data_IF_881184305110
#
_entry.id   IF_881184305110
#
_cell.length_a   1.000
_cell.length_b   1.000
_cell.length_c   1.000
_cell.angle_alpha   90.00
_cell.angle_beta   90.00
_cell.angle_gamma   90.00
#
_symmetry.space_group_name_H-M   'P 1'
#
loop_
_entity.id
_entity.type
_entity.pdbx_description
1 polymer ?
#
# COMPACT_ATOMS: atom_id res chain seq x y z
N UNK A 1 22.65 39.30 -18.37
CA UNK A 1 21.74 37.86 -18.12
C UNK A 1 21.86 36.78 -18.17
N UNK A 2 22.12 35.88 -17.84
CA UNK A 2 22.30 34.63 -17.46
C UNK A 2 20.53 33.90 -17.20
N UNK A 3 20.26 33.22 -18.26
CA UNK A 3 18.94 32.25 -18.27
C UNK A 3 19.34 31.44 -17.46
N UNK A 4 19.56 30.98 -16.17
CA UNK A 4 19.38 30.06 -15.56
C UNK A 4 18.37 28.95 -15.73
N UNK A 5 19.11 27.84 -16.72
CA UNK A 5 18.36 26.49 -17.03
C UNK A 5 17.82 25.76 -16.11
N UNK A 6 16.05 25.51 -15.73
CA UNK A 6 15.33 25.22 -14.73
C UNK A 6 16.37 23.59 -14.20
N UNK A 7 16.62 23.96 -13.04
CA UNK A 7 17.84 22.73 -12.61
C UNK A 7 16.85 21.98 -12.57
N UNK A 8 17.01 20.36 -13.53
CA UNK A 8 15.83 19.47 -12.52
C UNK A 8 15.95 19.30 -10.89
N UNK A 9 14.70 18.95 -10.50
CA UNK A 9 15.06 19.08 -9.05
C UNK A 9 14.92 17.24 -9.36
N UNK A 10 16.51 17.32 -8.19
CA UNK A 10 16.68 15.90 -7.82
C UNK A 10 15.66 14.88 -7.28
N UNK A 11 16.05 14.03 -6.77
CA UNK A 11 14.89 12.60 -6.15
C UNK A 11 15.37 13.64 -4.85
N UNK A 12 16.57 13.91 -4.49
CA UNK A 12 16.48 14.26 -2.71
C UNK A 12 15.69 15.78 -3.00
N UNK A 13 15.41 16.54 -3.53
CA UNK A 13 15.15 17.80 -4.01
C UNK A 13 13.04 17.40 -3.12
N UNK A 14 12.90 16.32 -4.40
CA UNK A 14 11.33 15.75 -4.25
C UNK A 14 11.12 15.27 -2.42
N UNK A 15 11.86 14.59 -2.39
CA UNK A 15 12.28 13.82 -1.26
C UNK A 15 12.34 15.31 -0.19
N UNK A 16 12.70 15.97 -0.14
CA UNK A 16 12.88 16.96 0.77
C UNK A 16 11.28 18.24 0.67
N UNK A 17 11.15 18.29 -0.48
CA UNK A 17 10.00 18.85 -0.70
C UNK A 17 8.74 18.43 0.01
N UNK A 18 9.02 17.11 0.08
CA UNK A 18 7.25 16.59 0.61
C UNK A 18 7.60 16.04 1.82
N UNK A 19 8.84 15.89 2.56
CA UNK A 19 8.92 16.13 4.06
C UNK A 19 8.62 17.98 4.69
N UNK A 20 9.13 19.14 3.58
CA UNK A 20 8.85 20.31 4.04
C UNK A 20 7.29 20.64 3.67
N UNK A 21 6.23 20.47 2.80
CA UNK A 21 4.95 19.94 3.09
C UNK A 21 4.91 19.08 4.55
N UNK A 22 5.05 18.06 4.78
CA UNK A 22 4.57 17.30 5.80
C UNK A 22 4.68 18.41 6.96
N UNK A 23 5.84 19.46 7.38
CA UNK A 23 6.31 20.10 8.25
C UNK A 23 5.14 20.65 8.81
N UNK A 24 4.70 21.62 7.61
CA UNK A 24 3.50 22.59 7.69
C UNK A 24 2.64 22.16 7.72
N UNK A 25 2.35 20.81 7.78
CA UNK A 25 0.95 20.50 8.48
C UNK A 25 1.55 18.66 9.23
N UNK A 26 2.15 18.96 10.61
CA UNK A 26 2.76 18.11 10.71
C UNK A 26 1.55 16.74 11.53
N UNK A 27 0.70 17.42 11.99
CA UNK A 27 -0.62 16.59 12.76
C UNK A 27 -1.32 15.80 11.72
N UNK A 28 -1.20 16.32 10.41
CA UNK A 28 -1.36 14.43 9.86
C UNK A 28 -0.85 13.61 10.13
N UNK A 29 0.37 13.25 10.74
CA UNK A 29 1.33 12.06 11.11
C UNK A 29 0.17 11.26 12.17
N UNK A 30 -0.17 12.42 12.88
CA UNK A 30 -1.19 12.06 14.13
C UNK A 30 -2.12 10.71 13.49
N UNK A 31 -2.38 10.27 11.86
CA UNK A 31 -3.78 9.80 11.68
C UNK A 31 -2.51 8.31 11.59
N UNK A 32 -1.53 7.63 10.67
CA UNK A 32 -0.77 6.81 10.49
C UNK A 32 -0.21 6.19 11.91
N UNK A 33 -0.20 7.26 13.11
CA UNK A 33 0.67 6.99 14.24
C UNK A 33 -1.06 6.39 14.87
N UNK A 34 -1.94 6.61 14.68
CA UNK A 34 -3.45 6.24 15.14
C UNK A 34 -3.45 5.02 14.41
N UNK A 35 -3.72 5.01 13.48
CA UNK A 35 -3.96 3.30 13.16
C UNK A 35 -2.64 2.55 13.49
N UNK A 36 -1.05 3.02 13.55
CA UNK A 36 0.02 1.89 14.49
C UNK A 36 -0.56 1.60 15.45
N UNK A 37 -0.69 2.54 16.64
CA UNK A 37 -1.14 2.11 17.67
C UNK A 37 -2.60 1.34 17.58
N UNK A 38 -3.77 1.70 17.13
CA UNK A 38 -4.84 0.72 16.74
C UNK A 38 -4.27 -1.23 16.29
N UNK A 39 -3.04 -0.95 15.43
CA UNK A 39 -2.33 -2.40 14.71
C UNK A 39 -2.33 -2.97 16.23
N UNK A 40 -1.17 -2.23 17.24
CA UNK A 40 -0.33 -3.10 18.43
C UNK A 40 -1.28 -2.92 19.72
N UNK A 41 -2.14 -1.85 19.84
CA UNK A 41 -2.88 -2.44 20.67
C UNK A 41 -4.33 -2.73 21.01
N UNK A 42 -4.85 -2.86 19.61
CA UNK A 42 -5.83 -3.66 18.96
C UNK A 42 -5.97 -5.19 19.09
N UNK A 43 -7.16 -5.51 19.33
CA UNK A 43 -7.70 -7.32 19.47
C UNK A 43 -6.86 -7.69 17.70
N UNK A 44 -6.08 -8.45 17.44
CA UNK A 44 -5.73 -9.03 16.05
C UNK A 44 -6.82 -9.84 15.62
N UNK A 45 -6.94 -9.61 14.57
CA UNK A 45 -8.03 -10.54 13.82
C UNK A 45 -7.33 -12.17 13.34
N UNK A 46 -8.31 -13.52 14.00
CA UNK A 46 -7.59 -14.67 13.25
C UNK A 46 -8.69 -15.14 12.94
N UNK A 47 -7.99 -16.18 12.21
CA UNK A 47 -9.10 -17.13 11.77
C UNK A 47 -9.42 -18.43 12.52
N UNK A 48 -10.36 -18.88 13.62
CA UNK A 48 -10.32 -20.09 14.77
C UNK A 48 -11.02 -20.84 13.81
N UNK A 49 -11.70 -20.87 13.35
CA UNK A 49 -12.62 -22.02 12.49
C UNK A 49 -12.54 -22.45 11.35
N UNK A 50 -12.25 -21.42 10.20
CA UNK A 50 -11.30 -21.98 9.15
C UNK A 50 -10.29 -22.86 9.10
N UNK A 51 -9.65 -22.33 10.46
CA UNK A 51 -8.02 -23.13 10.35
C UNK A 51 -8.00 -24.64 10.53
N UNK A 52 -9.00 -25.50 11.02
CA UNK A 52 -9.26 -26.93 10.76
C UNK A 52 -9.44 -27.15 9.47
N UNK A 53 -10.23 -26.75 8.19
CA UNK A 53 -10.19 -26.96 7.07
C UNK A 53 -8.58 -26.71 6.18
N UNK A 54 -8.20 -25.37 6.72
CA UNK A 54 -7.15 -24.93 6.05
C UNK A 54 -5.91 -25.43 6.30
N UNK A 55 -5.92 -25.98 7.95
CA UNK A 55 -4.55 -26.42 8.47
C UNK A 55 -4.16 -28.00 7.41
N UNK A 56 -5.03 -28.48 7.53
CA UNK A 56 -5.07 -29.36 6.48
C UNK A 56 -4.52 -28.97 4.94
N UNK A 57 -4.82 -28.36 4.00
CA UNK A 57 -3.99 -28.12 3.58
C UNK A 57 -2.62 -27.44 3.38
N UNK A 58 -2.44 -26.54 4.35
CA UNK A 58 -1.20 -26.20 4.67
C UNK A 58 -0.24 -27.02 5.02
N UNK A 59 -0.85 -28.17 6.13
CA UNK A 59 0.23 -29.28 6.08
C UNK A 59 0.67 -29.71 5.28
N UNK A 60 -0.09 -30.98 4.04
CA UNK A 60 0.11 -30.61 2.84
C UNK A 60 1.13 -29.88 1.97
N UNK A 61 0.79 -28.86 1.84
CA UNK A 61 1.44 -27.46 1.21
C UNK A 61 3.46 -27.48 1.82
N UNK A 62 2.84 -27.49 3.61
CA UNK A 62 4.58 -27.33 3.86
C UNK A 62 5.55 -28.79 3.84
N UNK A 63 4.50 -30.04 3.59
CA UNK A 63 5.02 -30.78 3.41
C UNK A 63 6.21 -31.40 2.07
N UNK A 64 5.11 -30.69 1.36
CA UNK A 64 5.45 -30.45 -0.72
C UNK A 64 6.68 -29.45 -0.46
N UNK A 65 7.12 -28.69 0.54
CA UNK A 65 8.32 -28.11 0.80
C UNK A 65 9.57 -28.68 0.99
N UNK A 66 9.43 -30.00 1.48
CA UNK A 66 10.31 -30.75 1.93
C UNK A 66 11.21 -30.55 3.74
N UNK A 67 10.75 -29.01 4.21
CA UNK A 67 10.74 -29.06 5.67
C UNK A 67 11.02 -29.62 6.66
N UNK A 68 11.42 -29.66 7.87
CA UNK A 68 11.32 -31.14 8.99
C UNK A 68 9.89 -30.63 9.35
N UNK A 69 9.36 -31.53 10.33
CA UNK A 69 7.77 -31.98 10.89
C UNK A 69 7.63 -30.40 12.07
N UNK A 70 8.64 -30.20 12.83
CA UNK A 70 8.84 -29.29 13.52
C UNK A 70 8.62 -27.63 12.63
N UNK A 71 9.73 -27.38 11.71
CA UNK A 71 9.26 -26.46 11.04
C UNK A 71 8.37 -26.26 10.66
N UNK A 72 7.54 -27.19 9.85
CA UNK A 72 6.16 -27.34 9.27
C UNK A 72 5.16 -27.06 9.95
N UNK A 73 5.23 -27.19 11.08
CA UNK A 73 4.13 -27.24 12.49
C UNK A 73 4.44 -25.75 13.10
N UNK A 74 5.62 -24.84 12.84
CA UNK A 74 5.59 -23.70 12.95
C UNK A 74 5.26 -22.64 12.10
N UNK A 75 5.47 -22.87 10.66
CA UNK A 75 5.04 -22.48 9.76
C UNK A 75 3.69 -22.17 9.94
N UNK A 76 3.07 -23.24 9.58
CA UNK A 76 1.31 -23.69 9.95
C UNK A 76 0.72 -22.54 10.71
N UNK A 77 1.20 -22.72 12.21
CA UNK A 77 1.09 -21.89 13.34
C UNK A 77 0.93 -20.67 12.97
N UNK A 78 2.56 -19.94 12.92
CA UNK A 78 2.74 -18.61 12.15
C UNK A 78 1.38 -18.08 11.23
N UNK A 79 0.79 -18.88 10.39
CA UNK A 79 0.15 -18.65 9.47
C UNK A 79 -1.36 -18.29 9.74
N UNK A 80 -1.62 -19.55 11.20
CA UNK A 80 -3.16 -19.08 11.69
C UNK A 80 -3.45 -18.17 12.48
N UNK A 81 -2.20 -18.09 13.61
CA UNK A 81 -2.12 -16.54 14.22
C UNK A 81 -1.73 -15.40 13.51
N UNK A 82 -1.75 -15.24 12.20
CA UNK A 82 -1.13 -14.27 11.70
C UNK A 82 -2.25 -13.52 11.66
N UNK A 83 -1.98 -11.90 12.20
CA UNK A 83 -3.02 -10.81 12.48
C UNK A 83 -3.75 -10.17 11.01
N UNK A 84 -4.79 -10.74 10.51
CA UNK A 84 -5.36 -10.51 9.14
C UNK A 84 -6.17 -8.94 8.97
N UNK A 85 -5.79 -8.37 10.19
CA UNK A 85 -6.22 -6.74 10.04
C UNK A 85 -5.23 -5.95 9.41
N UNK A 86 -4.19 -6.24 8.86
CA UNK A 86 -3.21 -5.49 7.22
C UNK A 86 -3.26 -6.50 6.47
N UNK A 87 -3.63 -7.51 6.61
CA UNK A 87 -3.71 -8.66 5.07
C UNK A 87 -5.26 -8.49 4.51
N UNK A 88 -6.11 -8.03 5.39
CA UNK A 88 -7.46 -7.31 5.14
C UNK A 88 -7.70 -6.22 4.14
N UNK A 89 -6.85 -5.15 4.42
CA UNK A 89 -6.88 -4.09 4.64
C UNK A 89 -6.20 -3.42 3.22
N UNK A 90 -6.53 -4.29 2.14
CA UNK A 90 -5.89 -3.49 1.01
C UNK A 90 -6.36 -2.51 0.29
N UNK A 91 -7.13 -1.37 0.81
CA UNK A 91 -8.01 -0.42 0.68
C UNK A 91 -6.96 0.80 1.51
N UNK A 92 -6.26 0.20 2.20
CA UNK A 92 -5.03 1.20 3.00
C UNK A 92 -3.79 1.72 2.26
N UNK A 93 -3.92 3.01 2.19
CA UNK A 93 -2.84 3.86 1.62
C UNK A 93 -2.07 4.72 2.83
N UNK A 94 -2.36 4.55 3.74
CA UNK A 94 -1.65 5.31 4.94
C UNK A 94 -0.50 4.14 5.78
N UNK A 95 0.58 5.13 5.61
CA UNK A 95 1.82 4.00 6.09
C UNK A 95 1.26 3.31 7.64
N UNK A 96 1.69 2.30 7.97
CA UNK A 96 1.55 1.75 9.35
C UNK A 96 2.29 0.63 9.71
N UNK A 97 3.14 0.60 11.01
CA UNK A 97 3.46 0.02 11.15
C UNK A 97 2.90 -1.32 12.01
N UNK A 98 3.18 -2.37 11.14
CA UNK A 98 1.98 -3.80 11.75
C UNK A 98 2.99 -4.49 12.68
N UNK A 99 2.28 -5.05 13.56
CA UNK A 99 2.88 -5.78 14.66
C UNK A 99 3.34 -6.87 13.69
N UNK A 100 4.66 -7.92 14.13
CA UNK A 100 5.04 -8.64 13.48
C UNK A 100 4.83 -9.78 14.46
N UNK A 101 4.59 -10.78 13.96
CA UNK A 101 3.80 -12.23 14.18
C UNK A 101 4.42 -12.57 15.01
N UNK A 102 5.73 -12.54 15.71
CA UNK A 102 6.34 -12.55 16.72
C UNK A 102 6.56 -12.46 18.36
N UNK A 103 5.28 -10.95 18.36
CA UNK A 103 5.11 -10.42 19.31
C UNK A 103 4.09 -10.83 19.45
N UNK A 104 3.52 -11.04 20.77
CA UNK A 104 2.22 -11.71 21.77
C UNK A 104 1.73 -10.43 21.59
N UNK A 105 0.06 -10.82 21.21
CA UNK A 105 -0.85 -9.60 21.25
C UNK A 105 -1.20 -9.11 22.77
N UNK A 106 -1.31 -7.92 22.58
CA UNK A 106 -1.59 -7.26 23.84
C UNK A 106 -3.33 -7.18 24.11
N UNK A 107 -3.82 -7.53 23.48
CA UNK A 107 -5.67 -7.79 23.54
C UNK A 107 -5.48 -9.33 22.90
N UNK A 108 -7.02 -9.62 23.71
CA UNK A 108 -7.34 -10.68 23.32
C UNK A 108 -7.75 -11.27 21.99
N UNK A 109 -7.50 -12.48 21.18
CA UNK A 109 -7.95 -11.95 19.42
C UNK A 109 -9.26 -12.26 19.26
N UNK A 110 -9.65 -11.70 18.40
CA UNK A 110 -11.14 -11.69 17.84
C UNK A 110 -10.87 -13.24 16.72
N UNK A 111 -11.61 -13.94 16.96
CA UNK A 111 -11.94 -15.18 15.88
C UNK A 111 -13.25 -15.21 14.91
N UNK A 112 -12.48 -15.05 13.99
CA UNK A 112 -13.64 -15.34 12.64
C UNK A 112 -14.03 -16.16 12.52
N UNK A 113 -15.53 -16.39 12.75
CA UNK A 113 -16.42 -17.94 12.52
C UNK A 113 -16.82 -18.37 11.86
N UNK A 114 -16.31 -17.85 10.62
CA UNK A 114 -16.51 -18.57 9.31
C UNK A 114 -16.62 -17.63 8.46
N UNK A 115 -16.89 -18.14 6.82
CA UNK A 115 -16.69 -17.31 5.92
C UNK A 115 -17.66 -16.11 5.52
N UNK A 116 -18.66 -16.17 6.75
CA UNK A 116 -19.11 -14.83 5.85
C UNK A 116 -18.72 -13.62 6.80
N UNK A 117 -18.61 -14.00 8.43
CA UNK A 117 -17.64 -13.48 9.04
C UNK A 117 -16.12 -12.84 8.93
N UNK A 118 -15.57 -13.50 8.03
CA UNK A 118 -14.13 -13.14 6.89
C UNK A 118 -15.02 -12.00 5.96
N UNK A 119 -15.58 -11.88 5.13
CA UNK A 119 -16.09 -11.44 4.33
C UNK A 119 -16.96 -10.24 4.89
N UNK A 120 -17.35 -10.19 5.83
CA UNK A 120 -17.85 -8.74 6.77
C UNK A 120 -16.54 -7.82 7.42
N UNK A 121 -15.87 -8.22 7.55
CA UNK A 121 -14.16 -8.14 8.56
C UNK A 121 -13.81 -7.51 7.47
N UNK A 122 -13.49 -7.74 6.64
CA UNK A 122 -13.09 -7.60 4.49
C UNK A 122 -13.50 -6.68 4.01
N UNK A 123 -14.86 -6.09 4.18
CA UNK A 123 -15.81 -5.25 3.82
C UNK A 123 -15.78 -4.17 4.25
N UNK A 124 -15.68 -4.26 5.98
CA UNK A 124 -15.87 -3.30 7.09
C UNK A 124 -14.61 -2.50 7.20
N UNK A 125 -12.84 -3.33 7.02
CA UNK A 125 -11.69 -2.71 7.58
C UNK A 125 -11.79 -2.05 5.87
N UNK A 126 -11.97 -3.07 4.47
CA UNK A 126 -11.50 -2.18 3.49
C UNK A 126 -12.13 -0.85 3.21
N UNK A 127 -13.43 -0.79 3.70
CA UNK A 127 -14.52 0.85 3.67
C UNK A 127 -13.77 1.80 4.52
N UNK A 128 -13.38 1.42 5.91
CA UNK A 128 -12.37 2.22 7.22
C UNK A 128 -11.21 2.56 6.28
N UNK A 129 -10.66 1.29 5.86
CA UNK A 129 -9.11 2.10 5.32
C UNK A 129 -9.36 3.02 4.28
N UNK A 130 -10.46 2.61 2.96
CA UNK A 130 -10.06 3.31 1.87
C UNK A 130 -11.13 5.12 2.60
N UNK A 131 -11.93 5.08 3.84
CA UNK A 131 -12.43 6.72 4.19
C UNK A 131 -11.04 7.39 4.81
N UNK A 132 -10.18 6.46 5.47
CA UNK A 132 -8.93 6.99 6.67
C UNK A 132 -8.00 7.11 5.43
N UNK A 133 -8.01 6.61 4.50
CA UNK A 133 -7.01 6.39 3.30
C UNK A 133 -6.85 7.81 2.12
N UNK A 134 -8.73 8.02 2.27
CA UNK A 134 -8.73 9.33 1.70
C UNK A 134 -8.63 10.90 2.08
N UNK A 135 -8.72 10.77 3.32
CA UNK A 135 -8.60 11.81 4.46
C UNK A 135 -7.20 12.15 4.46
N UNK A 136 -6.50 11.10 4.73
CA UNK A 136 -4.71 10.88 4.81
C UNK A 136 -4.36 11.61 3.34
N UNK A 137 -4.75 11.02 2.49
CA UNK A 137 -3.50 11.10 0.93
C UNK A 137 -4.85 13.06 1.10
N UNK A 138 -5.98 13.42 1.27
CA UNK A 138 -6.22 14.87 0.82
C UNK A 138 -5.83 15.63 1.70
N UNK A 139 -5.47 15.74 3.08
CA UNK A 139 -4.65 16.64 3.82
C UNK A 139 -3.18 16.72 3.85
N UNK A 140 -2.84 15.45 3.06
CA UNK A 140 -1.45 15.39 2.52
C UNK A 140 -1.36 16.65 0.92
N UNK A 141 -2.35 15.95 0.21
CA UNK A 141 -2.46 17.21 -0.89
C UNK A 141 -2.30 18.67 -0.48
N UNK A 142 -3.12 18.91 0.48
CA UNK A 142 -3.40 19.92 0.92
C UNK A 142 -2.26 20.49 1.66
N UNK A 143 -1.42 19.77 2.06
CA UNK A 143 0.05 20.33 2.57
C UNK A 143 0.93 20.85 1.65
N UNK A 144 0.81 19.89 0.29
CA UNK A 144 1.78 20.20 -0.60
C UNK A 144 1.41 21.39 -1.46
N UNK A 145 0.02 21.57 -2.12
CA UNK A 145 -0.68 22.83 -2.36
C UNK A 145 -0.87 24.11 -1.56
N UNK A 146 -0.26 24.02 -0.16
CA UNK A 146 -0.91 24.94 0.63
C UNK A 146 -1.53 25.54 0.64
N UNK A 147 -3.14 24.66 0.89
CA UNK A 147 -4.02 25.14 1.22
C UNK A 147 -4.45 25.41 2.50
N UNK A 148 -5.51 26.33 2.61
CA UNK A 148 -5.90 26.90 4.08
C UNK A 148 -6.60 25.65 4.24
N UNK A 149 -6.49 25.36 6.11
CA UNK A 149 -7.41 24.22 6.98
C UNK A 149 -8.54 24.64 6.80
N UNK A 150 -9.34 23.59 6.12
CA UNK A 150 -11.32 23.76 6.55
C UNK A 150 -11.51 22.42 6.52
N UNK A 151 -11.82 22.06 7.79
CA UNK A 151 -12.13 20.76 8.18
C UNK A 151 -13.67 20.02 7.57
N UNK A 152 -14.55 20.89 6.92
CA UNK A 152 -15.73 20.31 6.32
C UNK A 152 -15.25 20.40 5.03
N UNK A 153 -14.52 21.35 4.41
CA UNK A 153 -14.11 20.67 3.14
C UNK A 153 -13.00 20.29 2.57
N UNK A 154 -12.44 19.94 3.36
CA UNK A 154 -11.29 18.59 3.47
C UNK A 154 -11.98 17.30 3.66
N UNK A 155 -13.19 17.15 4.67
CA UNK A 155 -14.33 16.16 4.56
C UNK A 155 -14.87 15.73 3.60
N UNK A 156 -15.73 16.73 2.69
CA UNK A 156 -16.52 16.34 1.60
C UNK A 156 -15.45 15.80 0.38
N UNK A 157 -13.92 16.63 0.30
CA UNK A 157 -13.43 16.32 -0.69
C UNK A 157 -12.88 15.26 -0.31
N UNK A 158 -12.55 14.19 0.69
CA UNK A 158 -11.72 12.93 1.29
C UNK A 158 -12.98 12.24 0.50
N UNK A 159 -14.26 11.96 0.41
CA UNK A 159 -15.07 11.48 0.29
C UNK A 159 -15.32 11.32 -0.96
N UNK A 160 -14.94 12.58 -1.57
CA UNK A 160 -15.27 12.20 -3.35
C UNK A 160 -13.72 11.35 -3.19
N UNK A 161 -12.70 12.24 -3.07
CA UNK A 161 -11.64 11.28 -3.06
C UNK A 161 -11.63 10.20 -2.99
N UNK A 162 -12.55 9.45 -1.94
CA UNK A 162 -12.88 7.33 -1.70
C UNK A 162 -13.73 7.11 -2.76
N UNK A 163 -14.55 7.77 -3.83
CA UNK A 163 -15.47 7.71 -4.52
C UNK A 163 -14.89 7.59 -5.92
N UNK A 164 -13.59 8.24 -6.49
CA UNK A 164 -12.96 8.59 -7.33
C UNK A 164 -11.50 7.18 -6.91
N UNK A 165 -11.02 6.96 -5.87
CA UNK A 165 -9.98 5.87 -6.10
C UNK A 165 -11.41 4.56 -6.13
N UNK A 166 -12.44 4.31 -5.03
CA UNK A 166 -12.98 2.80 -5.49
C UNK A 166 -13.31 2.70 -7.10
N UNK A 167 -13.97 3.75 -7.89
CA UNK A 167 -14.04 3.77 -9.11
C UNK A 167 -12.60 3.52 -10.10
N UNK A 168 -11.77 4.04 -9.58
CA UNK A 168 -10.17 3.62 -10.24
C UNK A 168 -9.99 2.40 -9.99
N UNK A 169 -10.18 1.72 -8.81
CA UNK A 169 -9.68 0.22 -8.43
C UNK A 169 -10.72 -0.57 -9.60
N UNK A 170 -12.27 -0.28 -9.10
CA UNK A 170 -13.39 -0.95 -10.05
C UNK A 170 -12.87 -0.64 -11.20
N UNK A 171 -12.45 0.13 -11.74
CA UNK A 171 -12.22 0.35 -13.38
C UNK A 171 -10.44 -0.68 -13.51
N UNK A 172 -9.60 -0.75 -12.49
CA UNK A 172 -8.47 -1.53 -12.76
C UNK A 172 -8.72 -3.30 -12.59
N UNK A 173 -9.81 -3.13 -12.34
CA UNK A 173 -10.34 -4.95 -11.93
C UNK A 173 -10.90 -5.16 -12.84
N UNK A 174 -12.01 -4.43 -13.94
CA UNK A 174 -12.40 -4.56 -14.56
C UNK A 174 -11.48 -4.25 -15.85
N UNK A 175 -11.10 -3.77 -16.15
CA UNK A 175 -9.62 -4.02 -17.43
C UNK A 175 -9.20 -5.07 -17.03
N UNK A 176 -8.59 -5.25 -15.72
CA UNK A 176 -7.68 -6.29 -15.78
C UNK A 176 -8.01 -7.71 -15.49
N UNK A 177 -9.63 -8.19 -15.67
CA UNK A 177 -10.20 -9.36 -15.84
C UNK A 177 -10.34 -9.33 -17.23
N UNK A 178 -11.06 -8.45 -18.11
CA UNK A 178 -11.19 -8.35 -19.54
C UNK A 178 -9.92 -8.99 -19.90
N UNK A 179 -8.70 -8.43 -19.92
CA UNK A 179 -7.09 -8.41 -20.65
C UNK A 179 -6.95 -9.87 -19.87
N UNK A 180 -6.95 -10.14 -18.73
CA UNK A 180 -6.65 -11.52 -17.65
C UNK A 180 -7.28 -12.63 -18.84
N UNK A 181 -8.23 -12.65 -18.69
CA UNK A 181 -9.06 -13.97 -18.80
C UNK A 181 -8.51 -14.77 -20.22
N UNK A 182 -8.90 -13.63 -20.90
CA UNK A 182 -7.90 -14.65 -22.80
C UNK A 182 -6.55 -14.74 -22.05
N UNK A 183 -5.70 -14.04 -22.08
CA UNK A 183 -4.24 -14.60 -21.40
C UNK A 183 -3.74 -15.59 -20.20
N UNK A 184 -5.17 -15.87 -19.82
CA UNK A 184 -4.81 -17.13 -18.61
C UNK A 184 -5.27 -18.51 -19.25
N UNK A 185 -6.54 -18.17 -20.23
CA UNK A 185 -6.75 -18.96 -21.05
C UNK A 185 -5.73 -19.88 -21.85
N UNK A 186 -4.67 -18.81 -22.78
CA UNK A 186 -3.62 -18.64 -23.30
C UNK A 186 -3.00 -19.71 -22.83
N UNK A 187 -2.26 -19.21 -21.34
CA UNK A 187 -1.12 -19.76 -20.75
C UNK A 187 -1.87 -20.90 -19.85
N UNK A 188 -2.66 -21.10 -19.57
CA UNK A 188 -3.36 -22.94 -19.41
C UNK A 188 -3.55 -23.66 -20.63
N UNK A 189 -3.41 -23.70 -21.66
CA UNK A 189 -3.01 -24.02 -22.77
C UNK A 189 -1.66 -24.50 -23.05
N UNK A 190 -0.49 -23.03 -23.09
CA UNK A 190 0.40 -23.37 -23.09
C UNK A 190 1.14 -24.49 -22.23
N UNK A 191 0.70 -24.36 -20.70
CA UNK A 191 1.30 -25.38 -19.52
C UNK A 191 0.49 -26.00 -19.75
N UNK A 192 -0.51 -26.69 -20.43
CA UNK A 192 -0.76 -28.14 -20.58
C UNK A 192 -0.40 -29.08 -21.79
N UNK A 193 0.17 -28.08 -22.47
CA UNK A 193 0.88 -28.54 -23.87
C UNK A 193 2.43 -28.53 -23.58
N UNK A 194 2.74 -27.71 -22.52
CA UNK A 194 4.26 -27.78 -22.00
C UNK A 194 4.49 -27.45 -21.03
N UNK A 195 4.52 -28.22 -20.33
CA UNK A 195 4.62 -28.44 -18.43
C UNK A 195 6.03 -27.85 -18.28
N UNK A 196 6.71 -28.11 -19.27
CA UNK A 196 8.56 -27.00 -18.82
C UNK A 196 8.39 -25.44 -18.63
N UNK A 197 7.13 -25.03 -19.48
CA UNK A 197 7.18 -23.50 -19.65
C UNK A 197 6.26 -22.89 -18.41
N UNK A 198 6.09 -23.60 -17.38
CA UNK A 198 5.20 -23.16 -16.10
C UNK A 198 6.31 -21.89 -15.57
N UNK A 199 7.43 -21.97 -15.34
CA UNK A 199 7.95 -20.80 -15.14
C UNK A 199 8.13 -19.88 -15.80
N UNK A 200 8.29 -19.91 -16.74
CA UNK A 200 8.66 -18.96 -17.97
C UNK A 200 7.36 -18.21 -18.40
N UNK A 201 6.37 -19.14 -18.39
CA UNK A 201 4.69 -17.96 -17.91
C UNK A 201 4.42 -17.41 -16.91
N UNK A 202 4.54 -18.15 -15.61
CA UNK A 202 4.57 -17.25 -14.12
C UNK A 202 5.66 -15.89 -14.05
N UNK A 203 6.49 -16.04 -14.71
CA UNK A 203 7.50 -14.81 -15.11
C UNK A 203 6.99 -13.66 -15.73
N UNK A 204 6.39 -14.01 -16.91
CA UNK A 204 6.06 -13.15 -17.74
C UNK A 204 4.36 -12.18 -17.20
N UNK A 205 3.98 -13.07 -16.51
CA UNK A 205 2.84 -12.59 -15.29
C UNK A 205 3.23 -11.62 -14.62
N UNK A 206 4.50 -11.78 -13.78
CA UNK A 206 4.75 -11.30 -13.09
C UNK A 206 5.54 -10.25 -13.32
N UNK A 207 6.41 -9.87 -14.69
CA UNK A 207 6.49 -8.79 -15.07
C UNK A 207 5.66 -7.98 -15.95
N UNK A 208 4.31 -8.43 -15.65
CA UNK A 208 3.47 -7.73 -16.45
C UNK A 208 2.34 -7.20 -15.55
N UNK A 209 2.20 -7.50 -14.41
CA UNK A 209 1.83 -7.01 -13.01
C UNK A 209 2.29 -5.91 -12.63
N UNK A 210 4.22 -6.61 -12.56
CA UNK A 210 5.09 -5.32 -12.03
C UNK A 210 4.79 -4.17 -12.39
N UNK A 211 4.79 -4.30 -14.21
CA UNK A 211 4.85 -3.01 -14.77
C UNK A 211 3.50 -2.65 -14.71
N UNK A 212 2.11 -3.19 -14.70
CA UNK A 212 0.41 -2.53 -14.03
C UNK A 212 0.77 -1.78 -12.85
N UNK A 213 1.15 -2.39 -11.78
CA UNK A 213 1.61 -1.59 -10.64
C UNK A 213 2.55 -0.15 -10.64
N UNK A 214 3.54 0.03 -11.80
CA UNK A 214 4.55 0.70 -11.71
C UNK A 214 3.30 1.92 -12.69
N UNK A 215 2.76 1.60 -13.68
CA UNK A 215 1.64 2.33 -14.54
C UNK A 215 1.08 2.59 -13.65
N UNK A 216 0.25 2.25 -13.08
CA UNK A 216 -0.91 2.70 -12.05
C UNK A 216 -0.40 3.03 -11.02
N UNK A 217 0.68 3.40 -10.13
CA UNK A 217 1.04 3.62 -8.92
C UNK A 217 0.75 4.79 -8.25
N UNK A 218 0.65 5.89 -9.49
CA UNK A 218 0.57 7.22 -9.42
C UNK A 218 -1.18 7.65 -9.45
N UNK A 219 -1.79 6.43 -9.86
CA UNK A 219 -3.03 6.87 -10.06
C UNK A 219 -4.05 8.09 -8.78
N UNK A 220 -3.58 7.22 -7.32
CA UNK A 220 -4.35 7.76 -6.51
C UNK A 220 -3.79 9.24 -6.03
N UNK A 221 -1.98 10.11 -6.47
CA UNK A 221 -1.61 11.18 -6.14
C UNK A 221 -2.39 11.77 -7.10
N UNK A 222 -2.37 11.17 -8.40
CA UNK A 222 -3.39 11.79 -9.74
C UNK A 222 -5.09 12.73 -9.65
N UNK A 223 -5.30 11.52 -8.67
CA UNK A 223 -7.14 12.07 -8.38
C UNK A 223 -7.11 13.23 -7.07
N UNK A 224 -6.19 13.03 -6.22
CA UNK A 224 -6.22 13.56 -5.38
C UNK A 224 -5.52 15.23 -5.78
N UNK A 225 -4.75 15.21 -6.28
CA UNK A 225 -3.38 16.60 -7.05
C UNK A 225 -4.42 17.16 -8.19
N UNK A 226 -4.85 16.51 -8.85
CA UNK A 226 -5.22 16.87 -10.18
C UNK A 226 -6.77 16.92 -10.34
N UNK A 227 -7.85 16.52 -8.86
CA UNK A 227 -9.18 16.47 -9.04
C UNK A 227 -9.75 15.58 -10.33
N UNK A 228 -8.99 14.54 -10.93
CA UNK A 228 -9.23 13.99 -12.04
C UNK A 228 -10.40 12.61 -11.65
N UNK A 229 -11.02 12.72 -12.96
CA UNK A 229 -12.00 11.56 -12.47
C UNK A 229 -10.81 10.19 -13.09
N UNK A 230 -11.53 8.92 -12.23
CA UNK A 230 -10.79 7.81 -12.53
C UNK A 230 -10.02 7.15 -13.38
N UNK A 231 -10.75 7.04 -14.58
CA UNK A 231 -9.96 6.77 -15.92
C UNK A 231 -8.71 7.92 -16.92
N UNK A 232 -8.71 9.42 -16.06
CA UNK A 232 -7.93 10.80 -16.61
C UNK A 232 -6.62 10.27 -15.36
N UNK A 233 -7.33 9.84 -14.42
CA UNK A 233 -6.10 9.51 -13.54
C UNK A 233 -5.15 8.46 -13.82
N UNK A 234 -5.21 7.47 -14.29
CA UNK A 234 -5.06 6.14 -15.06
C UNK A 234 -4.12 7.15 -15.88
N UNK A 235 -4.60 7.26 -16.84
CA UNK A 235 -3.97 8.04 -18.27
C UNK A 235 -3.36 8.83 -17.82
N UNK A 236 -3.05 9.73 -16.59
CA UNK A 236 -2.07 10.99 -16.28
C UNK A 236 -1.29 10.32 -15.51
N UNK A 237 -1.48 8.81 -14.96
CA UNK A 237 -0.02 8.42 -13.82
C UNK A 237 0.81 7.43 -15.25
N UNK A 238 0.01 7.01 -16.34
CA UNK A 238 0.76 6.13 -17.63
C UNK A 238 2.01 7.28 -18.19
N UNK A 239 1.15 8.37 -18.45
CA UNK A 239 1.76 9.29 -19.28
C UNK A 239 2.79 10.06 -18.44
N UNK A 240 2.90 10.00 -17.00
CA UNK A 240 4.02 10.46 -16.29
C UNK A 240 5.08 9.94 -16.51
N UNK A 241 4.96 8.05 -15.79
CA UNK A 241 5.61 6.82 -16.41
C UNK A 241 6.10 6.69 -17.38
N UNK A 242 5.66 7.24 -18.07
CA UNK A 242 6.35 6.95 -19.76
C UNK A 242 7.38 7.51 -20.16
N UNK A 243 6.76 9.18 -19.71
CA UNK A 243 8.04 10.51 -19.99
C UNK A 243 8.95 10.06 -19.02
N UNK A 244 9.18 9.99 -17.40
CA UNK A 244 9.70 9.50 -16.97
C UNK A 244 10.29 8.47 -15.70
N UNK A 245 10.26 7.38 -16.86
CA UNK A 245 10.14 6.18 -16.07
C UNK A 245 11.73 5.72 -15.18
N UNK A 246 13.12 6.50 -14.99
CA UNK A 246 14.33 6.68 -14.49
C UNK A 246 13.59 6.89 -13.54
N UNK A 247 13.18 8.37 -13.40
CA UNK A 247 12.74 9.36 -12.01
C UNK A 247 11.81 8.49 -11.00
N UNK A 248 10.71 7.76 -11.93
CA UNK A 248 9.67 7.37 -11.42
C UNK A 248 10.03 6.32 -10.67
N UNK A 249 11.11 5.21 -10.99
CA UNK A 249 11.44 4.02 -10.70
C UNK A 249 12.78 4.09 -9.55
N UNK A 250 13.40 5.51 -9.93
CA UNK A 250 14.33 6.17 -8.31
C UNK A 250 14.00 6.41 -7.56
N UNK A 251 12.26 7.31 -7.54
CA UNK A 251 11.58 7.52 -6.18
C UNK A 251 11.08 6.19 -5.63
N UNK A 252 10.60 5.49 -6.41
CA UNK A 252 10.09 4.22 -5.92
C UNK A 252 11.01 3.62 -5.05
N UNK A 253 12.31 3.20 -6.32
CA UNK A 253 12.93 2.09 -5.15
C UNK A 253 13.84 3.00 -4.14
N UNK A 254 14.08 4.44 -4.29
CA UNK A 254 14.47 5.02 -2.77
C UNK A 254 13.62 4.89 -1.61
N UNK A 255 12.34 5.09 -1.96
CA UNK A 255 10.84 4.75 -0.83
C UNK A 255 10.89 3.61 -0.27
N UNK A 256 11.25 2.43 -1.21
CA UNK A 256 11.33 0.91 -0.95
C UNK A 256 12.45 0.76 -0.34
N UNK A 257 13.34 1.06 -0.12
CA UNK A 257 14.69 0.99 0.47
C UNK A 257 14.61 1.58 1.61
N UNK A 258 14.13 3.06 1.90
CA UNK A 258 13.93 3.63 3.60
C UNK A 258 12.93 2.92 4.13
N UNK A 259 11.46 2.47 3.15
CA UNK A 259 10.56 1.84 4.58
C UNK A 259 11.17 0.37 4.99
N UNK A 260 11.96 -0.27 3.98
CA UNK A 260 12.26 -1.61 4.01
C UNK A 260 13.75 -1.58 5.19
N UNK A 261 14.25 -0.70 5.04
CA UNK A 261 15.75 -0.59 6.03
C UNK A 261 14.97 -0.13 7.29
N UNK A 262 14.15 0.65 7.57
CA UNK A 262 13.45 0.98 8.85
C UNK A 262 12.67 0.57 9.43
N UNK A 263 11.56 -0.29 8.64
CA UNK A 263 11.11 -1.60 9.12
C UNK A 263 11.83 -2.46 9.99
N UNK A 264 12.89 -2.26 9.57
CA UNK A 264 14.29 -3.17 10.45
C UNK A 264 13.90 -2.63 12.18
N UNK A 265 14.52 -1.95 12.13
CA UNK A 265 15.00 -0.36 13.61
C UNK A 265 13.70 -0.36 13.53
N UNK A 266 12.74 -0.34 13.27
CA UNK A 266 11.45 0.11 13.73
C UNK A 266 10.79 -1.06 14.75
N UNK A 267 11.08 -2.49 14.27
CA UNK A 267 10.81 -3.65 14.71
C UNK A 267 11.99 -3.48 15.87
N UNK A 268 12.58 -3.69 16.03
CA UNK A 268 13.81 -4.09 16.66
C UNK A 268 13.36 -3.03 18.36
N UNK A 269 13.39 -1.39 17.92
CA UNK A 269 12.48 -0.72 18.68
C UNK A 269 11.48 -0.54 19.59
N UNK A 270 10.59 -1.52 18.80
CA UNK A 270 9.00 -1.69 19.23
C UNK A 270 9.11 -3.27 20.31
N UNK A 271 10.18 -3.92 20.44
CA UNK A 271 10.61 -4.90 21.80
C UNK A 271 9.76 -3.98 23.21
N UNK A 272 10.40 -3.19 23.15
CA UNK A 272 9.92 -2.48 24.68
C UNK A 272 9.28 -0.82 24.85
N UNK A 273 7.93 -0.96 25.70
CA UNK A 273 6.77 0.06 25.12
C UNK A 273 7.32 1.41 25.08
N UNK A 274 8.12 2.36 25.53
CA UNK A 274 8.98 3.26 25.11
C UNK A 274 9.98 3.68 23.55
N UNK A 275 9.99 2.33 23.09
CA UNK A 275 10.71 1.86 22.24
C UNK A 275 9.77 2.11 20.87
N UNK A 276 8.23 0.87 21.30
CA UNK A 276 7.26 1.32 20.60
C UNK A 276 6.92 2.61 20.36
N UNK A 277 6.15 3.55 21.42
CA UNK A 277 5.82 4.47 21.30
C UNK A 277 6.62 5.51 19.75
N UNK A 278 8.35 5.63 20.19
CA UNK A 278 9.34 5.91 19.06
C UNK A 278 8.83 5.55 17.78
N UNK A 279 8.82 4.17 17.67
CA UNK A 279 8.92 3.62 16.49
C UNK A 279 7.58 3.66 15.66
N UNK A 280 5.94 3.76 16.53
CA UNK A 280 4.89 4.60 16.09
C UNK A 280 5.39 5.78 15.46
N UNK A 281 5.26 6.51 16.39
CA UNK A 281 5.70 8.06 15.43
C UNK A 281 7.02 8.42 14.71
N UNK A 282 7.71 7.75 14.85
CA UNK A 282 8.62 7.49 13.45
C UNK A 282 8.44 6.75 12.06
N UNK A 283 8.07 6.20 12.38
CA UNK A 283 7.54 4.92 11.01
C UNK A 283 6.42 6.19 10.47
N UNK A 284 5.39 6.14 11.21
CA UNK A 284 4.43 7.29 10.71
C UNK A 284 4.65 8.76 10.18
N UNK A 285 5.73 9.13 10.33
CA UNK A 285 6.05 10.48 10.09
C UNK A 285 7.37 9.83 8.27
N UNK A 286 8.02 9.40 8.83
CA UNK A 286 8.46 8.49 7.45
C UNK A 286 8.10 7.58 6.27
N UNK A 287 6.60 7.55 6.64
CA UNK A 287 5.92 6.83 5.58
C UNK A 287 5.30 8.04 4.84
N UNK A 288 4.76 9.17 5.86
CA UNK A 288 3.60 10.27 5.86
C UNK A 288 4.98 11.09 4.68
N UNK A 289 6.13 11.24 5.15
CA UNK A 289 7.17 12.12 4.13
C UNK A 289 7.27 11.32 2.43
N UNK A 290 7.44 10.82 2.66
CA UNK A 290 7.42 9.53 1.55
C UNK A 290 6.45 9.77 0.77
N UNK A 291 5.01 9.52 1.54
CA UNK A 291 3.84 9.83 0.59
C UNK A 291 3.89 10.72 0.27
N UNK A 292 4.42 12.21 0.90
CA UNK A 292 4.05 13.49 0.36
C UNK A 292 4.97 13.61 -0.54
N UNK A 293 6.34 13.42 -0.85
CA UNK A 293 7.48 12.93 -1.89
C UNK A 293 5.94 12.63 -2.96
N UNK A 294 5.88 11.86 -3.05
CA UNK A 294 4.76 11.19 -4.00
C UNK A 294 4.15 12.01 -4.82
N UNK A 295 3.69 12.77 -3.82
CA UNK A 295 2.56 13.81 -4.56
C UNK A 295 3.09 15.00 -4.75
N UNK A 296 4.58 15.30 -4.25
CA UNK A 296 5.07 16.44 -4.63
C UNK A 296 6.17 16.09 -6.21
N UNK A 297 6.13 15.07 -6.56
CA UNK A 297 6.98 14.09 -7.56
C UNK A 297 5.93 14.60 -9.07
N UNK A 298 4.45 13.60 -8.34
CA UNK A 298 3.25 13.96 -9.15
C UNK A 298 3.49 15.34 -9.75
N UNK A 299 2.89 16.20 -8.89
CA UNK A 299 2.52 17.42 -9.17
C UNK A 299 3.88 17.87 -9.73
N UNK A 300 4.71 18.11 -9.79
CA UNK A 300 6.27 18.98 -10.66
C UNK A 300 6.58 18.68 -11.51
N UNK A 301 5.90 16.79 -11.94
CA UNK A 301 5.52 16.46 -13.17
C UNK A 301 4.40 17.04 -13.91
N UNK A 302 3.43 17.37 -13.57
CA UNK A 302 2.70 17.82 -14.17
C UNK A 302 2.39 19.08 -14.34
N UNK A 303 2.89 19.97 -14.04
CA UNK A 303 3.60 21.37 -13.84
C UNK A 303 4.21 21.33 -15.40
N UNK A 304 5.02 20.39 -15.23
CA UNK A 304 6.31 20.57 -16.28
C UNK A 304 5.83 19.97 -17.67
N UNK A 305 4.75 19.11 -17.74
CA UNK A 305 4.57 18.65 -18.99
C UNK A 305 3.00 18.64 -19.23
N UNK A 306 1.93 19.00 -18.68
CA UNK A 306 0.67 19.70 -18.82
C UNK A 306 0.36 21.27 -19.43
N UNK A 307 1.62 21.40 -19.79
CA UNK A 307 0.86 22.54 -20.53
C UNK A 307 1.26 21.76 -22.47
#
# INVERSE_FOLDING_TARGET
MSIAKPRKASLVDTIGAGYRALHRRLWVVSIPAAMSAYLWLGAPLVLAPLAAAVQGRLQQAAAMLGSDAGTQARLVRNVLDADLRVALAWLNFVPVLAPASAVAPRAAPISLAGPLALLAAAGLINVAALLISSVFLTLLAEAVHQEAPALRHSLQRALRVAGDIALYLLSLVGAGVLLALPLLAISALVVALVPMATLGVLLVWYIALFWAYVYTGFAPEAIVISRAGPLRAIASSVRIVRRDVAGTLGLLLVSFVISSGLAVIWRQLAQNPLGLAVAMLGSAYVGSGLSAARLEFYRERILRWGG
#
